data_IF_792104547838
#
_entry.id   IF_792104547838
#
_cell.length_a   1.000
_cell.length_b   1.000
_cell.length_c   1.000
_cell.angle_alpha   90.00
_cell.angle_beta   90.00
_cell.angle_gamma   90.00
#
_symmetry.space_group_name_H-M   'P 1'
#
loop_
_entity.id
_entity.type
_entity.pdbx_description
1 polymer ?
#
# COMPACT_ATOMS: atom_id res chain seq x y z
N UNK A 1 14.51 4.17 -9.75
CA UNK A 1 12.82 4.85 -10.29
C UNK A 1 12.13 3.31 -10.54
N UNK A 2 11.04 2.94 -9.73
CA UNK A 2 10.42 1.63 -10.13
C UNK A 2 9.82 1.80 -11.42
N UNK A 3 10.02 0.44 -12.42
CA UNK A 3 9.55 0.73 -13.80
C UNK A 3 7.90 0.61 -13.69
N UNK A 4 7.67 1.09 -14.48
CA UNK A 4 5.54 1.25 -14.74
C UNK A 4 5.25 0.34 -14.65
N UNK A 5 5.55 -0.83 -15.46
CA UNK A 5 5.06 -2.25 -14.94
C UNK A 5 5.07 -2.90 -13.47
N UNK A 6 5.65 -2.51 -12.60
CA UNK A 6 5.82 -2.88 -11.25
C UNK A 6 4.64 -1.81 -10.72
N UNK A 7 4.36 -0.40 -10.86
CA UNK A 7 3.71 0.63 -10.32
C UNK A 7 2.39 -0.38 -10.34
N UNK A 8 2.21 -1.07 -11.90
CA UNK A 8 0.68 -1.41 -11.84
C UNK A 8 0.63 -2.62 -11.86
N UNK A 9 1.47 -3.75 -11.04
CA UNK A 9 0.91 -4.68 -10.01
C UNK A 9 1.08 -4.63 -8.95
N UNK A 10 1.04 -3.16 -8.34
CA UNK A 10 1.23 -2.87 -7.03
C UNK A 10 0.05 -2.03 -6.45
N UNK A 11 -0.84 -1.45 -7.50
CA UNK A 11 -1.72 -0.69 -7.57
C UNK A 11 -2.91 -0.84 -7.93
N UNK A 12 -4.65 -0.53 -7.00
CA UNK A 12 -5.43 -0.80 -7.46
C UNK A 12 -6.50 0.60 -7.89
N UNK A 13 -7.27 1.05 -9.19
CA UNK A 13 -8.19 1.80 -9.06
C UNK A 13 -8.71 1.78 -7.91
N UNK A 14 -9.34 3.53 -7.50
CA UNK A 14 -9.72 3.76 -6.34
C UNK A 14 -11.50 3.49 -6.06
N UNK A 15 -12.10 4.02 -7.50
CA UNK A 15 -13.37 3.20 -7.27
C UNK A 15 -13.58 2.12 -7.00
N UNK A 16 -12.74 1.26 -7.80
CA UNK A 16 -12.93 -0.52 -7.17
C UNK A 16 -12.33 -0.90 -5.37
N UNK A 17 -11.30 -0.18 -5.42
CA UNK A 17 -11.18 -0.05 -3.87
C UNK A 17 -12.45 -0.02 -2.69
N UNK A 18 -13.10 1.16 -3.23
CA UNK A 18 -14.29 1.68 -2.39
C UNK A 18 -15.04 0.81 -3.10
N UNK A 19 -15.73 0.58 -3.73
CA UNK A 19 -16.92 -0.76 -3.97
C UNK A 19 -16.38 -1.81 -3.01
N UNK A 20 -15.61 -2.19 -3.24
CA UNK A 20 -15.25 -3.38 -2.11
C UNK A 20 -15.69 -3.17 -0.44
N UNK A 21 -15.54 -2.06 -0.36
CA UNK A 21 -15.54 -1.31 1.16
C UNK A 21 -16.98 -0.93 1.56
N UNK A 22 -17.74 -1.13 0.64
CA UNK A 22 -18.86 -0.23 0.34
C UNK A 22 -19.87 -1.12 1.93
N UNK A 23 -20.66 -0.62 2.29
CA UNK A 23 -21.49 -1.62 3.41
C UNK A 23 -20.73 -2.00 4.65
N UNK A 24 -19.54 -1.38 5.23
CA UNK A 24 -18.49 -2.31 5.58
C UNK A 24 -19.22 -1.00 6.97
N UNK A 25 -19.19 -1.58 8.57
CA UNK A 25 -19.52 -0.16 9.20
C UNK A 25 -18.28 0.40 9.22
N UNK A 26 -18.45 2.05 10.20
CA UNK A 26 -17.07 2.75 10.12
C UNK A 26 -16.06 2.15 10.84
N UNK A 27 -16.39 1.60 12.28
CA UNK A 27 -15.81 0.90 13.13
C UNK A 27 -14.84 -0.12 12.73
N UNK A 28 -15.41 -0.97 11.70
CA UNK A 28 -14.50 -2.44 11.27
C UNK A 28 -12.89 -1.60 11.13
N UNK A 29 -12.27 -2.44 11.54
CA UNK A 29 -10.98 -2.56 11.68
C UNK A 29 -10.42 -2.96 10.29
N UNK A 30 -9.41 -2.41 9.83
CA UNK A 30 -8.64 -2.38 8.42
C UNK A 30 -7.39 -3.33 8.96
N UNK A 31 -7.31 -4.38 8.58
CA UNK A 31 -5.91 -5.41 9.13
C UNK A 31 -5.03 -5.27 7.59
N UNK A 32 -4.01 -4.60 7.75
CA UNK A 32 -2.45 -4.57 6.94
C UNK A 32 -1.62 -5.33 6.90
N UNK A 33 -1.89 -6.76 7.16
CA UNK A 33 -1.02 -8.21 7.24
C UNK A 33 -0.07 -7.80 8.10
N UNK A 34 0.36 -7.20 9.05
CA UNK A 34 1.56 -6.63 9.72
C UNK A 34 2.12 -5.28 9.47
N UNK A 35 1.71 -5.21 8.54
CA UNK A 35 2.46 -3.38 8.19
C UNK A 35 1.30 -2.17 9.08
N UNK A 36 2.41 -1.51 9.78
CA UNK A 36 2.16 0.25 10.12
C UNK A 36 1.43 1.13 9.82
N UNK A 37 0.24 1.04 9.32
CA UNK A 37 -0.04 2.08 8.78
C UNK A 37 -0.10 3.53 9.05
N UNK A 38 0.91 4.82 8.46
CA UNK A 38 1.24 5.49 8.54
C UNK A 38 0.65 6.79 8.36
N UNK A 39 0.23 6.40 7.28
CA UNK A 39 -0.25 7.64 6.06
C UNK A 39 -0.80 7.13 4.68
N UNK A 40 -2.30 8.46 4.33
CA UNK A 40 -2.54 8.20 2.62
C UNK A 40 -1.79 9.24 2.42
N UNK A 41 -1.04 9.52 1.33
CA UNK A 41 -0.23 10.70 0.71
C UNK A 41 -0.81 10.89 -0.98
N UNK A 42 -1.44 12.04 -1.13
CA UNK A 42 -1.32 12.48 -2.45
C UNK A 42 -0.02 12.00 -3.57
N UNK A 43 -0.01 11.41 -4.64
CA UNK A 43 1.13 10.98 -5.39
C UNK A 43 1.04 11.88 -6.70
N UNK A 44 0.39 13.24 -6.89
CA UNK A 44 -0.21 13.55 -8.03
C UNK A 44 -1.86 13.68 -8.15
N UNK A 45 -2.23 14.17 -9.54
CA UNK A 45 -3.52 14.59 -9.90
C UNK A 45 -4.37 13.43 -9.34
N UNK A 46 -4.40 12.40 -9.82
CA UNK A 46 -4.90 10.75 -10.29
C UNK A 46 -3.97 9.61 -9.38
N UNK A 47 -3.13 10.21 -8.07
CA UNK A 47 -2.86 9.08 -7.93
C UNK A 47 -2.63 9.04 -5.97
N UNK A 48 -3.12 8.21 -4.67
CA UNK A 48 -2.92 8.00 -3.63
C UNK A 48 -1.96 7.20 -3.64
N UNK A 49 -1.10 7.15 -2.45
CA UNK A 49 -0.42 6.06 -1.54
C UNK A 49 -0.38 5.78 -0.33
N UNK A 50 -0.69 4.73 -0.02
CA UNK A 50 -0.85 4.33 1.34
C UNK A 50 0.46 3.77 1.79
N UNK A 51 1.33 4.67 2.71
CA UNK A 51 2.28 4.62 3.45
C UNK A 51 2.22 3.90 4.61
N UNK A 52 3.25 3.14 4.90
CA UNK A 52 3.11 1.92 6.23
C UNK A 52 4.71 2.69 6.95
N UNK A 53 5.04 1.88 8.32
CA UNK A 53 5.79 2.46 8.68
C UNK A 53 7.21 1.56 8.59
N UNK A 54 6.94 0.72 7.20
CA UNK A 54 7.81 -0.67 6.86
C UNK A 54 7.98 -0.30 5.58
N UNK A 55 8.91 -1.08 4.68
CA UNK A 55 9.38 -1.37 3.51
C UNK A 55 9.18 -2.89 3.13
N UNK A 56 8.28 -2.74 2.37
CA UNK A 56 7.97 -3.89 1.33
C UNK A 56 9.08 -3.97 0.13
N UNK A 57 10.21 -5.36 -0.42
CA UNK A 57 10.69 -5.06 -1.39
C UNK A 57 10.86 -6.36 -1.54
N UNK A 58 11.54 -6.70 -2.67
CA UNK A 58 12.32 -7.87 -3.30
C UNK A 58 13.85 -7.42 -3.42
N UNK A 59 14.79 -8.41 -2.55
CA UNK A 59 16.09 -8.83 -2.54
C UNK A 59 16.62 -8.98 -4.05
N UNK A 60 17.76 -9.05 -4.44
CA UNK A 60 18.21 -9.75 -5.88
C UNK A 60 18.81 -10.50 -6.00
N UNK A 61 17.80 -11.65 -4.60
CA UNK A 61 18.01 -12.99 -4.78
C UNK A 61 16.31 -13.70 -4.89
N UNK A 62 15.72 -12.46 -5.22
CA UNK A 62 13.79 -12.72 -5.41
C UNK A 62 13.36 -12.85 -3.86
N UNK A 63 14.12 -12.77 -2.75
CA UNK A 63 13.78 -12.97 -1.30
C UNK A 63 12.52 -11.51 -1.25
N UNK A 64 11.43 -11.91 -0.97
CA UNK A 64 10.53 -10.93 0.39
C UNK A 64 10.65 -10.61 0.93
N UNK A 65 11.09 -9.05 1.40
CA UNK A 65 11.98 -7.97 2.52
C UNK A 65 10.61 -7.44 3.21
N UNK A 66 10.43 -7.78 4.49
CA UNK A 66 10.06 -6.13 5.39
C UNK A 66 10.64 -5.95 5.91
N UNK A 67 10.98 -4.27 6.26
CA UNK A 67 11.44 -3.95 7.17
C UNK A 67 11.41 -2.29 7.61
N UNK A 68 11.25 -2.37 8.73
CA UNK A 68 10.97 -1.09 9.66
C UNK A 68 11.97 0.26 9.83
N UNK A 69 11.50 0.92 9.08
CA UNK A 69 11.72 2.19 9.55
C UNK A 69 12.18 2.68 10.20
N UNK A 70 13.78 2.20 10.86
CA UNK A 70 14.42 2.60 12.24
C UNK A 70 13.75 3.76 12.56
N UNK A 71 13.54 3.92 13.96
CA UNK A 71 13.21 5.57 14.44
C UNK A 71 14.46 6.77 14.65
#
# INVERSE_FOLDING_TARGET
MPTKEIIERHTIDLGTLLDQLEGLPRETQVYFGGLDFYRVKRRGPDSVQIEFNQSVYRTSEDLLVVEDHEQ
#
